data_IF_571244274258
#
_entry.id   IF_571244274258
#
_cell.length_a   1.000
_cell.length_b   1.000
_cell.length_c   1.000
_cell.angle_alpha   90.00
_cell.angle_beta   90.00
_cell.angle_gamma   90.00
#
_symmetry.space_group_name_H-M   'P 1'
#
loop_
_entity.id
_entity.type
_entity.pdbx_description
1 polymer ?
#
# COMPACT_ATOMS: atom_id res chain seq x y z
N UNK A 1 38.95 2.92 34.55
CA UNK A 1 37.69 3.91 33.63
C UNK A 1 37.57 2.58 32.44
N UNK A 2 36.47 1.82 32.69
CA UNK A 2 35.88 1.16 31.32
C UNK A 2 34.94 2.74 30.44
N UNK A 3 35.30 2.39 29.20
CA UNK A 3 34.59 3.49 27.88
C UNK A 3 33.26 2.79 27.87
N UNK A 4 32.87 3.53 27.28
CA UNK A 4 31.30 2.79 27.23
C UNK A 4 31.31 2.68 25.54
N UNK A 5 31.40 2.09 25.14
CA UNK A 5 31.43 1.78 23.45
C UNK A 5 29.47 2.12 22.97
N UNK A 6 29.39 3.03 23.15
CA UNK A 6 27.59 3.35 22.52
C UNK A 6 27.46 2.68 21.02
N UNK A 7 26.99 1.51 20.84
CA UNK A 7 26.95 1.61 19.35
C UNK A 7 25.90 1.90 18.82
N UNK A 8 26.25 2.97 17.88
CA UNK A 8 25.13 3.52 16.99
C UNK A 8 24.68 3.11 16.48
N UNK A 9 23.36 2.35 16.90
CA UNK A 9 22.44 1.86 16.25
C UNK A 9 22.13 2.37 14.40
N UNK A 10 22.94 1.82 13.21
CA UNK A 10 22.33 2.14 12.16
C UNK A 10 21.10 1.54 11.13
N UNK A 11 19.92 1.64 12.36
CA UNK A 11 18.76 1.15 12.26
C UNK A 11 18.16 2.92 11.43
N UNK A 12 17.45 2.35 10.36
CA UNK A 12 16.69 3.79 9.83
C UNK A 12 15.23 3.58 11.31
N UNK A 13 15.51 5.21 11.10
CA UNK A 13 14.20 5.68 12.49
C UNK A 13 12.91 4.47 12.22
N UNK A 14 12.70 3.49 13.02
CA UNK A 14 11.14 3.39 12.81
C UNK A 14 10.13 4.52 11.99
N UNK A 15 9.57 4.21 11.14
CA UNK A 15 8.29 5.38 11.31
C UNK A 15 7.03 5.14 12.56
N UNK A 16 7.08 6.75 12.86
CA UNK A 16 6.00 6.85 14.10
C UNK A 16 4.81 6.05 13.73
N UNK A 17 4.11 5.56 14.19
CA UNK A 17 2.42 5.29 13.91
C UNK A 17 1.99 6.10 13.65
N UNK A 18 1.54 7.71 14.09
CA UNK A 18 1.32 8.39 13.33
C UNK A 18 1.63 8.71 11.69
N UNK A 19 3.16 8.37 11.25
CA UNK A 19 3.72 8.48 9.75
C UNK A 19 2.92 6.93 9.07
N UNK A 20 2.77 6.27 9.72
CA UNK A 20 2.23 4.70 9.66
C UNK A 20 0.85 5.21 9.09
N UNK A 21 -0.01 5.23 9.52
CA UNK A 21 -1.45 5.74 9.68
C UNK A 21 -1.39 6.66 8.56
N UNK A 22 -1.30 7.68 8.57
CA UNK A 22 -1.06 8.98 7.35
C UNK A 22 -0.62 8.38 6.18
N UNK A 23 0.53 7.30 5.98
CA UNK A 23 0.56 7.07 4.66
C UNK A 23 -0.01 6.00 4.24
N UNK A 24 -0.78 5.12 5.18
CA UNK A 24 -1.92 3.95 4.75
C UNK A 24 -2.36 4.27 4.64
N UNK A 25 -3.26 5.24 5.33
CA UNK A 25 -4.68 6.18 4.85
C UNK A 25 -4.64 6.75 3.12
N UNK A 26 -3.28 7.10 3.33
CA UNK A 26 -3.67 7.47 1.26
C UNK A 26 -3.63 6.55 0.55
N UNK A 27 -2.81 5.39 0.45
CA UNK A 27 -3.14 3.69 0.03
C UNK A 27 -3.75 3.17 0.01
N UNK A 28 -5.05 3.19 0.92
CA UNK A 28 -6.10 2.84 0.91
C UNK A 28 -6.94 3.70 0.79
N UNK A 29 -6.86 5.20 0.43
CA UNK A 29 -7.78 5.82 0.20
C UNK A 29 -9.13 6.46 1.18
N UNK A 30 -9.11 7.55 1.35
CA UNK A 30 -9.84 8.10 2.03
C UNK A 30 -11.69 7.65 1.97
N UNK A 31 -12.14 7.66 0.76
CA UNK A 31 -13.20 7.58 0.43
C UNK A 31 -13.28 5.86 0.92
N UNK A 32 -12.76 5.27 0.14
CA UNK A 32 -13.08 3.56 0.24
C UNK A 32 -12.98 3.20 2.17
N UNK A 33 -12.07 3.81 3.58
CA UNK A 33 -12.03 4.06 4.66
C UNK A 33 -13.31 4.36 4.94
N UNK A 34 -14.07 5.69 5.05
CA UNK A 34 -15.09 6.14 5.35
C UNK A 34 -16.24 5.00 5.13
N UNK A 35 -16.16 4.68 3.80
CA UNK A 35 -17.47 3.87 3.01
C UNK A 35 -17.39 2.08 4.24
N UNK A 36 -16.03 1.79 3.97
CA UNK A 36 -15.70 0.28 4.89
C UNK A 36 -16.50 0.68 6.17
N UNK A 37 -16.06 1.82 7.12
CA UNK A 37 -16.64 1.78 8.40
C UNK A 37 -18.55 2.23 8.62
N UNK A 38 -18.65 2.56 7.40
CA UNK A 38 -19.66 2.71 7.27
C UNK A 38 -20.87 1.62 7.38
N UNK A 39 -20.66 0.49 6.80
CA UNK A 39 -20.15 -0.43 6.55
C UNK A 39 -20.37 -1.81 7.72
N UNK A 40 -19.49 -1.08 8.76
CA UNK A 40 -19.16 -1.79 9.83
C UNK A 40 -17.93 -2.95 9.83
N UNK A 41 -17.06 -2.12 9.05
CA UNK A 41 -15.73 -2.41 9.12
C UNK A 41 -14.79 -1.79 9.30
N UNK A 42 -14.28 -1.80 10.70
CA UNK A 42 -13.27 -1.19 11.45
C UNK A 42 -11.84 -1.48 10.74
N UNK A 43 -11.34 -1.03 10.18
CA UNK A 43 -9.49 -0.83 9.93
C UNK A 43 -8.43 -1.18 11.35
N UNK A 44 -7.73 -2.50 11.70
CA UNK A 44 -7.24 -2.50 12.17
C UNK A 44 -5.85 -1.58 12.13
N UNK A 45 -4.81 -1.18 13.23
CA UNK A 45 -3.38 -1.26 12.85
C UNK A 45 -2.13 -1.57 12.39
N UNK A 46 -2.29 -2.79 11.75
CA UNK A 46 -1.89 -3.83 10.85
C UNK A 46 -2.36 -3.84 9.47
N UNK A 47 -3.44 -3.05 9.33
CA UNK A 47 -4.15 -2.47 7.64
C UNK A 47 -3.05 -1.23 7.46
N UNK A 48 -2.84 -0.74 8.37
CA UNK A 48 -2.19 0.82 7.69
C UNK A 48 -0.53 0.45 7.88
N UNK A 49 -0.28 -0.15 8.92
CA UNK A 49 1.35 -1.21 8.49
C UNK A 49 1.18 -1.72 7.09
N UNK A 50 0.47 -2.56 7.01
CA UNK A 50 0.61 -3.29 5.35
C UNK A 50 0.24 -2.50 4.36
N UNK A 51 -0.81 -1.15 4.39
CA UNK A 51 -0.54 -0.16 3.38
C UNK A 51 1.00 0.55 3.51
N UNK A 52 1.45 0.66 4.13
CA UNK A 52 2.75 1.66 4.77
C UNK A 52 3.82 1.25 3.64
N UNK A 53 3.96 -0.67 4.17
CA UNK A 53 4.59 -1.35 3.62
C UNK A 53 5.05 -1.32 2.17
N UNK A 54 3.51 -1.79 1.53
CA UNK A 54 3.27 -1.24 0.40
C UNK A 54 3.47 -0.12 -0.44
N UNK A 55 3.17 1.34 0.30
CA UNK A 55 3.84 2.56 -0.57
C UNK A 55 4.77 2.36 -0.45
N UNK A 56 5.92 1.91 0.79
CA UNK A 56 7.07 2.04 0.52
C UNK A 56 8.25 1.04 -0.12
N UNK A 57 7.76 -0.22 -0.91
CA UNK A 57 8.01 -0.60 -2.04
C UNK A 57 7.16 -0.06 -2.87
N UNK A 58 6.33 0.54 -3.27
CA UNK A 58 6.21 1.16 -4.67
C UNK A 58 6.89 2.30 -4.77
N UNK A 59 7.40 2.91 -4.04
CA UNK A 59 8.43 4.48 -3.86
C UNK A 59 9.68 3.63 -4.02
N UNK A 60 9.93 2.75 -2.97
CA UNK A 60 11.37 2.03 -3.73
C UNK A 60 11.57 1.70 -4.68
N UNK A 61 10.88 1.17 -5.21
CA UNK A 61 10.69 0.25 -6.39
C UNK A 61 10.87 1.69 -7.57
N UNK A 62 9.92 2.68 -7.59
CA UNK A 62 9.79 4.36 -8.19
C UNK A 62 11.34 5.14 -8.81
N UNK A 63 12.23 5.03 -7.07
CA UNK A 63 13.40 5.65 -6.92
C UNK A 63 14.32 4.32 -8.00
N UNK A 64 14.60 3.18 -7.91
CA UNK A 64 15.09 2.30 -8.61
C UNK A 64 14.94 2.47 -10.03
N UNK A 65 14.04 2.95 -10.45
CA UNK A 65 13.62 3.17 -11.80
C UNK A 65 14.59 4.37 -12.91
N UNK A 66 15.63 4.85 -11.73
CA UNK A 66 16.04 6.10 -12.16
C UNK A 66 15.60 7.32 -13.03
N UNK A 67 13.83 7.76 -13.16
CA UNK A 67 13.08 8.43 -13.51
C UNK A 67 12.70 8.98 -12.79
N UNK A 68 12.25 10.54 -13.23
CA UNK A 68 11.80 11.34 -12.57
C UNK A 68 10.39 10.80 -12.14
N UNK A 69 10.00 10.66 -10.56
CA UNK A 69 8.93 10.60 -10.33
C UNK A 69 7.61 11.29 -10.76
N UNK A 70 7.59 11.93 -11.30
CA UNK A 70 6.84 12.45 -12.06
C UNK A 70 6.18 11.63 -13.35
N UNK A 71 6.73 10.45 -13.78
CA UNK A 71 7.00 9.40 -14.82
C UNK A 71 6.45 8.20 -14.50
N UNK A 72 6.31 8.00 -13.02
CA UNK A 72 5.87 6.48 -12.58
C UNK A 72 4.14 7.17 -12.14
N UNK A 73 3.44 6.27 -12.41
CA UNK A 73 2.07 5.81 -12.10
C UNK A 73 2.28 4.41 -11.31
N UNK A 74 1.87 4.33 -9.84
CA UNK A 74 1.55 3.41 -8.77
C UNK A 74 -0.28 3.27 -8.42
N UNK A 75 -0.22 2.15 -8.67
CA UNK A 75 -1.60 1.54 -8.02
C UNK A 75 -1.88 0.74 -7.02
N UNK A 76 -2.36 1.25 -6.39
CA UNK A 76 -2.85 0.19 -5.17
C UNK A 76 -3.93 -0.54 -4.83
N UNK A 77 -3.93 -2.12 -4.67
CA UNK A 77 -5.01 -2.93 -4.21
C UNK A 77 -5.61 -2.70 -2.93
N UNK A 78 -6.11 -1.88 -2.55
CA UNK A 78 -7.20 -1.46 -1.02
C UNK A 78 -7.51 -2.62 -0.73
N UNK A 79 -7.97 -3.70 -1.22
CA UNK A 79 -8.96 -4.46 -1.22
C UNK A 79 -8.13 -5.67 -0.29
N UNK A 80 -6.82 -6.13 -1.30
CA UNK A 80 -5.65 -6.79 -0.86
C UNK A 80 -5.02 -6.89 0.67
N UNK A 81 -4.79 -5.43 0.53
CA UNK A 81 -4.35 -4.95 1.52
C UNK A 81 -4.90 -5.31 2.87
N UNK A 82 -6.62 -4.67 3.07
CA UNK A 82 -6.96 -5.58 4.23
C UNK A 82 -7.62 -6.51 4.26
N UNK A 83 -7.84 -7.27 3.07
CA UNK A 83 -8.20 -8.82 3.42
C UNK A 83 -7.22 -9.57 3.74
N UNK A 84 -5.66 -9.19 3.44
CA UNK A 84 -4.41 -10.00 3.78
C UNK A 84 -4.14 -9.84 5.36
N UNK A 85 -4.71 -8.62 5.91
CA UNK A 85 -3.83 -7.53 7.22
C UNK A 85 -4.85 -8.23 8.64
N UNK A 86 -6.48 -8.48 7.73
CA UNK A 86 -7.25 -8.60 8.95
C UNK A 86 -8.32 -9.58 8.53
N UNK A 87 -9.37 -10.40 8.88
CA UNK A 87 -10.44 -10.84 8.49
C UNK A 87 -11.63 -10.16 8.31
N UNK A 88 -12.43 -10.45 6.97
CA UNK A 88 -12.87 -9.65 6.46
C UNK A 88 -14.11 -10.08 5.95
N UNK A 89 -15.49 -9.25 6.36
CA UNK A 89 -16.76 -9.78 5.88
C UNK A 89 -17.20 -10.25 4.56
N UNK A 90 -18.07 -10.96 4.25
CA UNK A 90 -18.54 -11.46 2.70
C UNK A 90 -18.83 -10.83 2.21
N UNK A 91 -19.41 -9.31 2.33
CA UNK A 91 -19.50 -8.44 1.47
C UNK A 91 -18.57 -7.56 0.91
N UNK A 92 -17.60 -7.52 1.92
CA UNK A 92 -15.89 -7.27 1.43
C UNK A 92 -15.49 -7.91 -0.03
N UNK A 93 -15.00 -9.46 0.63
CA UNK A 93 -14.73 -10.04 -0.69
C UNK A 93 -15.37 -9.76 -1.95
N UNK A 94 -16.90 -9.77 -1.90
CA UNK A 94 -17.67 -9.58 -3.44
C UNK A 94 -17.38 -8.61 -3.65
N UNK A 95 -17.28 -7.66 -3.35
CA UNK A 95 -16.25 -6.00 -3.53
C UNK A 95 -15.17 -6.31 -4.02
N UNK A 96 -14.26 -7.31 -3.36
CA UNK A 96 -12.94 -6.94 -3.61
C UNK A 96 -13.06 -7.50 -5.49
N UNK A 97 -13.79 -8.71 -5.30
CA UNK A 97 -13.78 -9.21 -6.72
C UNK A 97 -13.85 -7.89 -8.03
N UNK A 98 -15.20 -7.89 -7.68
CA UNK A 98 -15.78 -6.08 -8.24
C UNK A 98 -14.25 -5.26 -8.99
N UNK A 99 -13.69 -5.00 -7.71
CA UNK A 99 -12.73 -4.05 -7.81
C UNK A 99 -11.69 -4.41 -8.88
N UNK A 100 -11.47 -5.67 -8.62
CA UNK A 100 -10.54 -6.06 -10.16
C UNK A 100 -10.91 -6.14 -10.95
N UNK A 101 -11.85 -6.14 -11.42
CA UNK A 101 -12.65 -6.51 -12.52
C UNK A 101 -12.79 -5.54 -13.27
N UNK A 102 -13.02 -4.38 -12.43
CA UNK A 102 -13.58 -2.72 -12.88
C UNK A 102 -12.05 -2.02 -13.75
N UNK A 103 -11.05 -2.65 -13.15
CA UNK A 103 -9.83 -1.80 -13.48
C UNK A 103 -9.51 -1.57 -15.08
N UNK A 104 -9.32 -1.16 -15.21
CA UNK A 104 -9.18 -0.23 -17.25
C UNK A 104 -8.24 -0.83 -16.90
N UNK A 105 -6.62 -0.91 -16.86
CA UNK A 105 -5.81 -1.43 -17.39
C UNK A 105 -5.24 -3.04 -17.01
N UNK A 106 -4.93 -3.69 -17.93
CA UNK A 106 -4.88 -4.70 -17.61
C UNK A 106 -4.24 -5.66 -17.33
N UNK A 107 -2.50 -5.47 -17.32
CA UNK A 107 -1.52 -5.53 -16.49
C UNK A 107 -2.05 -5.15 -14.99
N UNK A 108 -2.75 -4.22 -14.82
CA UNK A 108 -3.11 -3.68 -13.49
C UNK A 108 -3.95 -5.55 -12.86
N UNK A 109 -5.00 -5.07 -13.13
CA UNK A 109 -5.80 -6.40 -13.40
C UNK A 109 -5.71 -7.85 -13.08
N UNK A 110 -4.34 -7.55 -14.12
CA UNK A 110 -3.67 -9.13 -13.77
C UNK A 110 -2.82 -9.55 -12.78
N UNK A 111 -1.94 -7.91 -12.09
CA UNK A 111 -1.17 -8.63 -11.40
C UNK A 111 -1.92 -8.52 -10.04
N UNK A 112 -3.20 -8.06 -9.81
CA UNK A 112 -4.00 -7.75 -8.67
C UNK A 112 -4.98 -8.93 -8.38
N UNK A 113 -5.32 -9.72 -9.72
CA UNK A 113 -5.50 -11.11 -9.36
C UNK A 113 -4.78 -11.97 -9.07
N UNK A 114 -3.45 -11.68 -9.62
CA UNK A 114 -2.44 -12.56 -9.28
C UNK A 114 -2.38 -12.25 -7.33
N UNK A 115 -2.83 -11.56 -6.84
CA UNK A 115 -2.61 -11.27 -5.21
C UNK A 115 -1.44 -9.92 -5.07
N UNK A 116 -1.15 -9.25 -5.92
CA UNK A 116 -0.34 -7.93 -5.92
C UNK A 116 -1.08 -6.94 -5.20
N UNK A 117 -0.10 -6.56 -4.08
CA UNK A 117 -1.15 -5.29 -3.17
C UNK A 117 -0.76 -4.12 -4.17
N UNK A 118 0.08 -3.72 -4.74
CA UNK A 118 0.79 -2.75 -5.67
C UNK A 118 0.95 -2.95 -6.90
N UNK A 119 0.66 -2.27 -8.26
CA UNK A 119 1.10 -2.00 -9.09
C UNK A 119 2.40 -1.17 -9.80
N UNK A 120 3.26 -0.88 -10.22
CA UNK A 120 3.86 0.10 -10.99
C UNK A 120 4.28 0.26 -12.32
N UNK A 121 3.94 1.37 -12.80
CA UNK A 121 4.38 1.05 -14.71
C UNK A 121 4.95 2.86 -14.61
N UNK A 122 5.66 2.59 -15.81
CA UNK A 122 6.63 4.25 -16.19
C UNK A 122 5.68 4.22 -17.09
N UNK A 123 5.19 5.52 -17.29
CA UNK A 123 4.56 6.02 -18.47
C UNK A 123 5.58 7.13 -18.85
N UNK A 124 5.58 5.56 -20.19
CA UNK A 124 6.50 5.94 -21.34
C UNK A 124 5.58 7.05 -21.79
N UNK A 125 6.23 8.41 -21.90
CA UNK A 125 5.63 9.88 -22.62
C UNK A 125 6.92 9.59 -23.94
N UNK A 126 6.46 8.99 -25.36
CA UNK A 126 7.65 9.20 -26.08
C UNK A 126 8.81 8.08 -25.77
N UNK A 127 9.39 7.06 -26.36
CA UNK A 127 9.39 6.54 -28.06
C UNK A 127 10.28 7.40 -28.55
#
# INVERSE_FOLDING_TARGET
MPSENTTKSDAPPEASLETIKKLGSLVLGKGNIERWEAEGLELDDAVYEKAYEAFNEAFKWGQSQGSGLSSISHSFNAHDIVASAQEVPAWFEAERAQYIDQHQHPAVREAFADGALWYGHINSVFA
#
